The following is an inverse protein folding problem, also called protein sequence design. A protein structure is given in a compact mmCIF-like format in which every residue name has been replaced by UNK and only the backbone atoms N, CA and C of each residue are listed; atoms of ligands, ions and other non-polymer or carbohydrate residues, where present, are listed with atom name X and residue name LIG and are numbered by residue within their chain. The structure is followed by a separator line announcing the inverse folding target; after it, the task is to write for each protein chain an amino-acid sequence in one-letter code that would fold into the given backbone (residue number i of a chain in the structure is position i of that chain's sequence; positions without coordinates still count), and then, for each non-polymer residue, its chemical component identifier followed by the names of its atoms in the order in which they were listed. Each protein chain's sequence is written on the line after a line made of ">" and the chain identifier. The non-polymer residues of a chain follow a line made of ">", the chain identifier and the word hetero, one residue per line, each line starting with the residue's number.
data_IF_849055332616
#
_entry.id   IF_849055332616
#
_cell.length_a   1.000
_cell.length_b   1.000
_cell.length_c   1.000
_cell.angle_alpha   90.00
_cell.angle_beta   90.00
_cell.angle_gamma   90.00
#
_symmetry.space_group_name_H-M   'P 1'
#
loop_
_entity.id
_entity.type
_entity.pdbx_description
1 polymer ?
#
# COMPACT_ATOMS: atom_id res chain seq x y z
N UNK A 1 -7.06 -21.85 -8.88
CA UNK A 1 -6.89 -20.61 -8.14
C UNK A 1 -5.40 -20.91 -7.41
N UNK A 2 -4.31 -21.00 -8.23
CA UNK A 2 -3.55 -21.00 -7.09
C UNK A 2 -3.10 -19.69 -6.71
N UNK A 3 -2.90 -19.43 -5.30
CA UNK A 3 -2.47 -18.19 -4.46
C UNK A 3 -0.65 -18.61 -4.51
N UNK A 4 -0.18 -17.76 -5.71
CA UNK A 4 1.08 -17.50 -6.36
C UNK A 4 2.00 -17.57 -4.42
N UNK A 5 2.58 -18.44 -4.64
CA UNK A 5 3.79 -18.56 -3.08
C UNK A 5 4.36 -17.42 -3.41
N UNK A 6 5.19 -16.66 -4.57
CA UNK A 6 5.38 -15.91 -4.30
C UNK A 6 5.33 -14.31 -3.81
N UNK A 7 4.04 -14.04 -4.12
CA UNK A 7 2.90 -12.92 -3.75
C UNK A 7 3.34 -12.87 -2.18
N UNK A 8 2.64 -14.18 -2.03
CA UNK A 8 2.63 -13.84 -0.37
C UNK A 8 3.77 -14.29 0.18
N UNK A 9 4.59 -14.63 -0.29
CA UNK A 9 6.05 -14.15 0.38
C UNK A 9 6.37 -12.98 0.53
N UNK A 10 5.93 -12.44 -0.26
CA UNK A 10 6.31 -10.86 -1.10
C UNK A 10 5.75 -9.68 0.25
N UNK A 11 4.18 -10.04 0.43
CA UNK A 11 3.34 -9.54 0.96
C UNK A 11 3.57 -9.67 2.86
N UNK A 12 3.71 -11.11 3.33
CA UNK A 12 4.59 -11.41 4.26
C UNK A 12 5.66 -10.07 4.55
N UNK A 13 6.52 -9.72 4.09
CA UNK A 13 7.69 -9.46 3.90
C UNK A 13 7.34 -8.14 4.36
N UNK A 14 6.56 -7.60 3.38
CA UNK A 14 6.07 -5.64 3.87
C UNK A 14 5.12 -5.64 5.05
N UNK A 15 4.30 -6.76 5.98
CA UNK A 15 3.94 -6.58 6.93
C UNK A 15 4.97 -6.47 7.56
N UNK A 16 5.96 -7.09 7.85
CA UNK A 16 7.21 -7.18 8.56
C UNK A 16 7.84 -6.06 9.00
N UNK A 17 8.09 -4.96 7.62
CA UNK A 17 8.47 -4.13 7.83
C UNK A 17 7.62 -2.92 8.26
N UNK A 18 6.15 -2.69 8.08
CA UNK A 18 5.04 -2.18 8.25
C UNK A 18 5.33 -2.50 9.89
N UNK A 19 4.99 -3.79 10.35
CA UNK A 19 4.85 -4.09 11.75
C UNK A 19 6.41 -3.42 12.80
N UNK A 20 8.01 -3.52 12.20
CA UNK A 20 8.78 -3.22 12.75
C UNK A 20 9.04 -2.00 12.71
N UNK A 21 8.43 -1.11 11.93
CA UNK A 21 8.34 0.94 11.57
C UNK A 21 8.70 1.28 12.85
N UNK A 22 8.49 1.56 14.08
CA UNK A 22 8.47 1.91 15.10
C UNK A 22 7.37 2.98 15.29
N UNK A 23 6.56 3.04 14.37
CA UNK A 23 5.01 3.60 14.24
C UNK A 23 4.14 3.38 15.56
N UNK A 24 3.51 4.34 16.03
CA UNK A 24 2.43 3.90 17.05
C UNK A 24 1.02 2.62 16.34
N UNK A 25 1.20 2.07 17.27
CA UNK A 25 0.20 1.04 17.01
C UNK A 25 -0.99 1.29 16.15
N UNK A 26 -1.80 2.29 16.55
CA UNK A 26 -2.96 2.46 15.68
C UNK A 26 -2.28 2.62 14.28
N UNK A 27 -1.06 3.28 13.75
CA UNK A 27 -1.17 3.67 12.71
C UNK A 27 -0.50 1.93 11.89
N UNK A 28 0.16 1.36 12.41
CA UNK A 28 0.87 -0.06 11.79
C UNK A 28 -0.63 -1.35 11.93
N UNK A 29 -1.40 -0.87 12.35
CA UNK A 29 -2.79 -1.67 12.39
C UNK A 29 -3.83 -0.77 10.91
N UNK A 30 -3.20 0.59 10.94
CA UNK A 30 -3.95 1.01 9.85
C UNK A 30 -3.19 0.48 7.87
N UNK A 31 -2.00 0.93 8.42
CA UNK A 31 -0.51 0.19 7.44
C UNK A 31 -1.12 -1.29 6.80
N UNK A 32 -1.19 -2.33 8.07
CA UNK A 32 -1.82 -3.73 7.82
C UNK A 32 -3.02 -3.70 6.95
N UNK A 33 -3.51 -3.10 7.09
CA UNK A 33 -5.05 -3.07 6.60
C UNK A 33 -5.09 -3.08 5.11
N UNK A 34 -4.31 -1.43 4.96
CA UNK A 34 -4.17 -1.02 3.52
C UNK A 34 -3.29 -2.21 2.44
N UNK A 35 -2.03 -2.64 2.97
CA UNK A 35 -1.23 -3.68 2.58
C UNK A 35 -2.23 -4.72 2.19
N UNK A 36 -3.20 -5.29 2.92
CA UNK A 36 -4.36 -6.38 2.97
C UNK A 36 -4.85 -5.98 1.75
N UNK A 37 -5.91 -4.78 1.38
CA UNK A 37 -6.42 -4.59 0.47
C UNK A 37 -5.66 -4.47 -0.79
N UNK A 38 -4.80 -3.92 -0.49
CA UNK A 38 -3.49 -3.91 -1.89
C UNK A 38 -3.20 -5.22 -2.33
N UNK A 39 -2.95 -6.45 -1.40
CA UNK A 39 -3.08 -7.72 -1.65
C UNK A 39 -3.55 -8.42 -2.35
N UNK A 40 -5.03 -8.16 -1.56
CA UNK A 40 -6.73 -9.27 -2.28
C UNK A 40 -6.92 -8.14 -3.60
N UNK A 41 -6.15 -7.25 -3.85
CA UNK A 41 -6.88 -6.54 -5.20
C UNK A 41 -5.99 -6.51 -6.22
N UNK A 42 -4.67 -7.45 -6.04
CA UNK A 42 -3.51 -8.21 -6.41
C UNK A 42 -2.69 -7.07 -7.33
N UNK A 43 -2.90 -6.14 -6.50
CA UNK A 43 -1.59 -5.46 -6.93
C UNK A 43 -0.09 -5.84 -6.23
N UNK A 44 0.81 -5.85 -7.41
CA UNK A 44 2.35 -6.12 -6.59
C UNK A 44 2.74 -4.39 -6.32
N UNK A 45 3.44 -4.52 -5.10
CA UNK A 45 3.77 -3.10 -4.59
C UNK A 45 4.87 -3.06 -3.34
N UNK A 46 5.66 -2.24 -3.56
CA UNK A 46 6.07 -1.94 -2.33
C UNK A 46 6.66 -1.18 -1.28
N UNK A 47 6.73 -1.34 -0.30
CA UNK A 47 6.83 0.14 1.06
C UNK A 47 8.31 0.26 1.34
N UNK A 48 8.25 1.65 1.61
CA UNK A 48 9.26 2.16 2.58
C UNK A 48 9.01 3.07 3.77
N UNK A 49 9.50 2.90 4.63
CA UNK A 49 9.04 3.94 5.83
C UNK A 49 10.60 4.59 6.59
N UNK A 50 10.12 6.09 6.77
CA UNK A 50 11.47 6.91 6.53
C UNK A 50 10.58 8.04 7.52
N UNK A 51 11.54 8.06 8.59
CA UNK A 51 10.94 9.75 9.35
C UNK A 51 9.05 9.78 9.64
N UNK A 52 8.40 9.03 9.53
CA UNK A 52 6.54 8.76 10.06
C UNK A 52 6.03 8.82 8.90
N UNK A 53 7.38 8.99 7.63
CA UNK A 53 6.68 9.00 5.84
C UNK A 53 6.62 7.61 4.92
N UNK A 54 5.29 7.22 5.10
CA UNK A 54 5.37 5.65 4.35
C UNK A 54 5.23 6.14 2.83
N UNK A 55 5.93 5.37 2.16
CA UNK A 55 5.89 5.47 0.83
C UNK A 55 5.36 4.06 0.28
N UNK A 56 4.29 3.69 -0.37
CA UNK A 56 3.80 2.83 -0.80
C UNK A 56 3.56 2.87 -2.36
N UNK A 57 5.14 2.32 -3.09
CA UNK A 57 5.08 2.29 -4.63
C UNK A 57 4.09 1.02 -4.95
N UNK A 58 3.06 1.19 -5.75
CA UNK A 58 2.07 0.49 -6.84
C UNK A 58 2.55 0.30 -8.43
N UNK A 59 3.20 -1.30 -8.30
CA UNK A 59 4.05 -1.22 -9.63
C UNK A 59 3.46 -1.67 -10.58
N UNK A 60 2.54 -2.91 -10.84
CA UNK A 60 1.34 -3.23 -11.41
C UNK A 60 0.04 -3.74 -11.09
N UNK A 61 -0.64 -4.64 -12.15
CA UNK A 61 -1.54 -5.08 -11.36
C UNK A 61 -2.12 -6.35 -12.01
N UNK A 62 -2.45 -7.74 -11.35
CA UNK A 62 -2.96 -8.38 -12.18
C UNK A 62 -4.25 -8.57 -13.08
N UNK A 63 -4.03 -8.80 -14.25
CA UNK A 63 -3.59 -10.00 -14.61
C UNK A 63 -2.72 -9.68 -15.59
N UNK A 64 -2.47 -8.64 -15.68
CA UNK A 64 -1.25 -8.48 -17.04
C UNK A 64 -0.03 -7.76 -16.62
N UNK A 65 0.15 -7.59 -14.81
CA UNK A 65 1.57 -7.52 -14.30
C UNK A 65 2.32 -6.84 -15.43
N UNK A 66 2.03 -6.03 -16.38
CA UNK A 66 2.81 -4.84 -16.83
C UNK A 66 3.08 -3.53 -15.80
N UNK A 67 4.10 -3.06 -15.79
CA UNK A 67 4.82 -2.03 -14.77
C UNK A 67 4.04 -1.27 -15.10
N UNK A 68 3.46 -0.10 -14.40
CA UNK A 68 2.73 1.46 -14.63
C UNK A 68 1.52 0.72 -15.28
N UNK A 69 0.96 -0.54 -15.17
CA UNK A 69 -0.57 -0.80 -15.87
C UNK A 69 -1.44 -1.40 -14.59
N UNK A 70 -2.43 -0.90 -14.33
CA UNK A 70 -3.17 -1.00 -12.84
C UNK A 70 -4.89 -1.64 -13.83
N UNK A 71 -5.34 -2.73 -13.55
CA UNK A 71 -6.84 -2.86 -13.76
C UNK A 71 -7.89 -2.03 -13.02
N UNK A 72 -8.57 -1.22 -13.41
CA UNK A 72 -9.28 0.05 -12.99
C UNK A 72 -9.82 -0.39 -11.28
N UNK A 73 -10.82 -1.52 -11.84
CA UNK A 73 -11.44 -2.14 -10.06
C UNK A 73 -10.73 -2.41 -9.33
N UNK A 74 -9.53 -2.80 -9.33
CA UNK A 74 -8.42 -3.00 -8.71
C UNK A 74 -7.91 -1.84 -7.89
N UNK A 75 -7.38 -1.13 -8.65
CA UNK A 75 -7.02 0.32 -8.32
C UNK A 75 -7.84 1.34 -7.52
N UNK A 76 -9.14 1.29 -8.17
CA UNK A 76 -10.15 2.03 -7.63
C UNK A 76 -10.49 1.44 -5.66
N UNK A 77 -10.75 0.20 -5.50
CA UNK A 77 -10.75 -0.67 -4.53
C UNK A 77 -9.73 0.35 -3.41
N UNK A 78 -8.38 0.20 -3.58
CA UNK A 78 -7.08 0.97 -2.93
C UNK A 78 -7.26 2.42 -2.78
N UNK A 79 -7.68 3.36 -3.76
CA UNK A 79 -7.60 4.27 -3.78
C UNK A 79 -8.83 4.81 -2.65
N UNK A 80 -10.05 3.93 -2.86
CA UNK A 80 -11.40 3.95 -2.16
C UNK A 80 -10.86 3.96 -0.32
N UNK A 81 -10.19 2.94 -0.34
CA UNK A 81 -9.30 2.56 1.07
C UNK A 81 -8.55 3.65 1.86
N UNK A 82 -7.88 4.33 0.93
CA UNK A 82 -6.72 5.58 1.00
C UNK A 82 -7.24 7.07 1.56
N UNK A 83 -8.57 7.20 0.59
CA UNK A 83 -9.38 8.28 0.75
C UNK A 83 -10.15 7.97 2.04
N UNK A 84 -10.61 6.51 2.76
CA UNK A 84 -11.14 6.58 4.18
C UNK A 84 -10.55 6.79 5.01
N UNK A 85 -8.95 6.54 4.75
CA UNK A 85 -8.00 6.28 6.00
C UNK A 85 -7.87 7.65 6.01
N UNK A 86 -7.48 8.48 5.24
CA UNK A 86 -7.40 10.12 4.96
C UNK A 86 -8.30 10.77 5.79
N UNK A 87 -9.77 10.54 5.43
CA UNK A 87 -10.75 11.07 5.88
C UNK A 87 -11.30 10.55 7.30
N UNK A 88 -10.41 9.66 7.83
CA UNK A 88 -11.37 9.17 9.12
C UNK A 88 -10.50 9.14 10.26
N UNK A 89 -9.08 9.89 9.96
CA UNK A 89 -7.98 9.63 10.90
C UNK A 89 -7.31 11.17 10.61
N UNK A 90 -7.26 11.78 11.50
CA UNK A 90 -6.80 13.59 11.24
C UNK A 90 -5.38 13.63 11.55
N UNK A 91 -4.71 12.42 12.04
CA UNK A 91 -3.37 12.13 12.15
C UNK A 91 -2.75 11.54 10.83
N UNK A 92 -3.46 11.53 9.98
CA UNK A 92 -3.05 10.97 8.66
C UNK A 92 -3.27 11.74 7.88
N UNK A 93 -2.23 11.97 6.56
CA UNK A 93 -2.42 12.58 5.56
C UNK A 93 -2.02 11.85 4.27
N UNK A 94 -2.65 11.71 3.23
CA UNK A 94 -2.25 11.22 2.22
C UNK A 94 -2.17 11.80 0.94
N UNK A 95 -1.15 11.63 0.04
CA UNK A 95 -1.25 11.80 -1.16
C UNK A 95 -0.66 10.88 -2.50
N UNK A 96 -0.94 11.18 -3.55
CA UNK A 96 -0.39 10.08 -4.88
C UNK A 96 0.44 11.08 -5.79
N UNK A 97 1.68 10.44 -5.82
CA UNK A 97 2.76 11.16 -6.97
C UNK A 97 3.00 9.94 -7.85
N UNK A 98 2.89 10.41 -9.32
CA UNK A 98 3.76 9.64 -10.67
C UNK A 98 5.12 9.37 -10.57
N UNK A 99 6.04 8.30 -10.50
CA UNK A 99 7.34 7.87 -10.14
C UNK A 99 7.69 7.00 -11.36
N UNK A 100 8.07 6.94 -11.99
CA UNK A 100 9.00 6.14 -13.21
C UNK A 100 7.98 5.64 -13.74
N UNK A 101 6.48 6.64 -13.94
CA UNK A 101 5.21 5.31 -14.78
C UNK A 101 4.42 4.51 -13.76
N UNK A 102 4.93 4.51 -12.18
CA UNK A 102 4.32 4.22 -11.30
C UNK A 102 3.22 4.54 -10.76
N UNK A 103 2.95 4.83 -9.29
CA UNK A 103 1.90 5.17 -8.17
C UNK A 103 2.77 5.03 -6.87
N UNK A 104 3.29 6.15 -6.16
CA UNK A 104 3.80 5.99 -5.18
C UNK A 104 2.65 7.11 -4.58
N UNK A 105 1.96 6.21 -3.33
CA UNK A 105 1.24 6.38 -2.44
C UNK A 105 2.15 7.25 -1.43
N UNK A 106 1.97 8.07 -0.93
CA UNK A 106 3.04 8.81 0.85
C UNK A 106 1.94 9.10 1.01
N UNK A 107 2.20 8.39 2.64
CA UNK A 107 0.80 8.29 3.89
C UNK A 107 2.04 9.18 5.00
N UNK A 108 2.20 10.34 5.28
CA UNK A 108 2.03 11.12 6.38
C UNK A 108 1.42 10.77 7.73
N UNK A 109 2.42 10.63 8.29
CA UNK A 109 1.58 10.01 9.90
C UNK A 109 2.62 11.53 11.03
N UNK A 110 1.21 12.23 11.34
CA UNK A 110 1.91 12.99 12.43
C UNK A 110 1.36 12.46 13.45
N UNK A 111 2.85 13.54 14.49
CA UNK A 111 2.91 12.48 15.95
C UNK A 111 2.59 14.20 16.66
#
# INVERSE_FOLDING_TARGET
>A
MDIDVEQCRENDKIKRIISKSGLPIKHIKLLLRLSDTIYINGINYNVSIEEGVVNILLISSKPANKMGVFNTISLANVMYKLRNMDSNNEDIKTRCEVKDGMINVVVEVKW
#
